data_IF_106131204028
#
_entry.id   IF_106131204028
#
_cell.length_a   1.000
_cell.length_b   1.000
_cell.length_c   1.000
_cell.angle_alpha   90.00
_cell.angle_beta   90.00
_cell.angle_gamma   90.00
#
_symmetry.space_group_name_H-M   'P 1'
#
loop_
_entity.id
_entity.type
_entity.pdbx_description
1 polymer ?
#
# COMPACT_ATOMS: atom_id res chain seq x y z
N UNK A 1 -98.97 75.79 -37.45
CA UNK A 1 -100.02 74.58 -37.72
C UNK A 1 -99.43 73.27 -36.67
N UNK A 2 -100.54 73.04 -35.46
CA UNK A 2 -99.52 72.62 -33.86
C UNK A 2 -99.90 71.06 -34.12
N UNK A 3 -99.83 70.16 -32.45
CA UNK A 3 -100.85 70.56 -31.53
C UNK A 3 -99.83 70.33 -30.26
N UNK A 4 -99.30 70.80 -29.43
CA UNK A 4 -100.83 71.06 -27.92
C UNK A 4 -100.27 69.71 -26.85
N UNK A 5 -100.75 70.48 -25.74
CA UNK A 5 -99.96 70.08 -24.19
C UNK A 5 -101.03 68.97 -23.54
N UNK A 6 -100.34 69.21 -22.40
CA UNK A 6 -100.43 69.08 -20.78
C UNK A 6 -99.86 68.22 -20.04
N UNK A 7 -99.33 68.74 -19.26
CA UNK A 7 -99.65 69.66 -17.45
C UNK A 7 -99.52 68.11 -16.78
N UNK A 8 -99.05 68.81 -15.76
CA UNK A 8 -99.36 68.13 -13.93
C UNK A 8 -98.20 67.05 -13.41
N UNK A 9 -97.36 67.67 -13.00
CA UNK A 9 -96.47 66.78 -11.32
C UNK A 9 -95.30 67.97 -11.48
N UNK A 10 -94.88 69.10 -11.20
CA UNK A 10 -94.17 69.53 -10.66
C UNK A 10 -94.16 69.39 -9.36
N UNK A 11 -93.94 69.26 -8.17
CA UNK A 11 -93.76 69.84 -6.60
C UNK A 11 -93.81 68.18 -5.37
N UNK A 12 -93.11 67.17 -5.91
CA UNK A 12 -93.22 65.95 -5.09
C UNK A 12 -91.83 65.81 -4.91
N UNK A 13 -90.89 66.15 -5.37
CA UNK A 13 -89.53 65.39 -5.34
C UNK A 13 -87.89 66.14 -5.14
N UNK A 14 -88.52 67.29 -4.59
CA UNK A 14 -87.47 68.64 -3.45
C UNK A 14 -87.54 68.27 -2.40
N UNK A 15 -88.48 67.54 -1.55
CA UNK A 15 -88.51 67.66 -0.40
C UNK A 15 -87.75 66.44 0.27
N UNK A 16 -87.20 65.49 -0.35
CA UNK A 16 -86.65 63.90 -0.06
C UNK A 16 -85.10 64.25 -0.31
N UNK A 17 -84.00 65.32 -0.51
CA UNK A 17 -82.72 64.89 -0.84
C UNK A 17 -82.04 65.90 0.42
N UNK A 18 -82.95 66.18 1.26
CA UNK A 18 -81.95 67.11 2.69
C UNK A 18 -81.89 66.24 3.66
N UNK A 19 -82.26 64.85 3.71
CA UNK A 19 -81.58 63.81 5.31
C UNK A 19 -80.66 62.96 4.51
N UNK A 20 -79.63 63.52 3.88
CA UNK A 20 -78.56 63.32 3.49
C UNK A 20 -77.23 63.65 3.80
N UNK A 21 -77.56 65.11 4.23
CA UNK A 21 -76.24 65.40 4.74
C UNK A 21 -75.64 66.34 5.84
N UNK A 22 -76.35 65.03 6.83
CA UNK A 22 -76.00 65.21 8.66
C UNK A 22 -75.44 63.85 8.90
N UNK A 23 -73.81 64.32 8.51
CA UNK A 23 -72.70 62.86 8.53
C UNK A 23 -70.96 63.25 8.86
N UNK A 24 -70.90 64.14 8.82
CA UNK A 24 -69.74 64.77 8.80
C UNK A 24 -68.73 65.67 10.49
N UNK A 25 -68.63 64.90 11.05
CA UNK A 25 -67.46 65.78 12.14
C UNK A 25 -66.98 64.76 13.16
N UNK A 26 -65.44 64.21 12.61
CA UNK A 26 -65.03 63.91 13.79
C UNK A 26 -63.45 64.21 13.52
N UNK A 27 -63.01 65.84 13.85
CA UNK A 27 -61.71 66.12 13.81
C UNK A 27 -60.77 65.46 14.98
N UNK A 28 -59.60 64.69 15.07
CA UNK A 28 -58.42 64.37 15.98
C UNK A 28 -57.08 64.92 15.24
N UNK A 29 -56.73 66.27 15.45
CA UNK A 29 -55.52 66.34 15.00
C UNK A 29 -54.26 65.62 15.73
N UNK A 30 -53.45 64.80 15.24
CA UNK A 30 -52.30 64.67 16.32
C UNK A 30 -50.74 65.48 15.68
N UNK A 31 -50.26 66.17 16.30
CA UNK A 31 -49.14 66.92 16.14
C UNK A 31 -47.96 66.21 15.46
N UNK A 32 -46.87 66.47 14.26
CA UNK A 32 -46.00 65.77 13.76
C UNK A 32 -44.75 65.77 14.40
N UNK A 33 -44.49 64.63 15.24
CA UNK A 33 -42.88 64.80 15.65
C UNK A 33 -42.01 64.42 14.18
N UNK A 34 -40.76 64.49 14.16
CA UNK A 34 -39.67 64.38 13.25
C UNK A 34 -39.44 62.92 13.17
N UNK A 35 -39.70 62.42 11.93
CA UNK A 35 -39.35 60.79 11.95
C UNK A 35 -38.57 60.19 12.48
N UNK A 36 -38.81 59.82 13.21
CA UNK A 36 -37.24 58.72 14.04
C UNK A 36 -36.86 57.86 13.19
N UNK A 37 -35.58 57.63 12.88
CA UNK A 37 -34.77 56.63 11.70
C UNK A 37 -35.20 55.21 12.04
N UNK A 38 -35.67 55.04 10.81
CA UNK A 38 -35.76 53.43 10.58
C UNK A 38 -34.80 52.32 11.76
N UNK A 39 -35.60 51.83 12.94
CA UNK A 39 -34.66 50.55 13.05
C UNK A 39 -34.51 49.32 12.51
N UNK A 40 -32.87 49.81 12.35
CA UNK A 40 -32.55 48.49 11.61
C UNK A 40 -31.85 46.92 12.92
N UNK A 41 -32.01 46.08 12.59
CA UNK A 41 -31.40 44.76 13.23
C UNK A 41 -29.82 44.68 12.52
N UNK A 42 -28.90 44.79 13.49
CA UNK A 42 -27.60 44.61 13.25
C UNK A 42 -26.84 43.21 14.03
N UNK A 43 -26.07 42.67 13.64
CA UNK A 43 -25.49 41.76 14.04
C UNK A 43 -23.72 41.76 13.63
N UNK A 44 -23.31 41.87 15.27
CA UNK A 44 -21.52 41.75 15.01
C UNK A 44 -20.94 40.64 15.61
N UNK A 45 -20.31 40.25 14.09
CA UNK A 45 -20.13 39.07 13.90
C UNK A 45 -18.06 39.20 14.46
N UNK A 46 -17.86 37.76 15.02
CA UNK A 46 -16.30 38.64 15.89
C UNK A 46 -15.41 36.89 14.78
N UNK A 47 -14.66 37.41 14.71
CA UNK A 47 -13.47 36.26 14.12
C UNK A 47 -13.03 35.23 15.04
N UNK A 48 -13.46 34.14 15.12
CA UNK A 48 -12.85 33.23 15.35
C UNK A 48 -12.08 32.11 14.29
N UNK A 49 -11.42 31.62 15.32
CA UNK A 49 -10.89 30.11 14.45
C UNK A 49 -11.57 28.67 14.18
N UNK A 50 -11.46 28.73 12.86
CA UNK A 50 -12.27 27.40 12.82
C UNK A 50 -11.79 26.53 11.74
N UNK A 51 -11.55 25.22 11.77
CA UNK A 51 -11.02 24.23 11.28
C UNK A 51 -11.80 23.87 10.20
N UNK A 52 -11.17 23.47 9.18
CA UNK A 52 -12.28 23.02 7.74
C UNK A 52 -11.56 21.81 7.55
N UNK A 53 -12.63 20.70 8.15
CA UNK A 53 -12.29 19.30 8.14
C UNK A 53 -12.77 18.95 7.31
N UNK A 54 -11.93 18.09 6.12
CA UNK A 54 -12.24 17.35 4.80
C UNK A 54 -11.95 16.02 5.31
N UNK A 55 -13.65 15.29 4.96
CA UNK A 55 -12.98 13.81 4.73
C UNK A 55 -12.82 13.80 3.37
N UNK A 56 -11.90 12.66 3.21
CA UNK A 56 -11.56 11.91 1.86
C UNK A 56 -11.39 10.73 2.04
N UNK A 57 -11.82 9.77 0.98
CA UNK A 57 -11.87 8.29 0.94
C UNK A 57 -10.14 8.12 0.51
N UNK A 58 -9.73 7.28 1.56
CA UNK A 58 -8.71 6.74 1.17
C UNK A 58 -8.13 4.40 1.77
N UNK A 59 -7.01 4.37 1.51
CA UNK A 59 -6.97 2.99 1.46
C UNK A 59 -5.65 3.04 2.30
N UNK A 60 -6.16 2.09 3.24
CA UNK A 60 -4.82 1.66 4.37
C UNK A 60 -4.00 0.84 3.34
N UNK A 61 -3.06 0.37 3.80
CA UNK A 61 -2.01 -0.54 3.16
C UNK A 61 -0.45 -1.33 3.92
N UNK A 62 -0.42 -2.49 3.95
CA UNK A 62 0.60 -3.00 4.90
C UNK A 62 1.80 -2.29 4.60
N UNK A 63 2.83 -2.55 5.86
CA UNK A 63 4.55 -1.62 5.99
C UNK A 63 5.08 -2.46 5.17
N UNK A 64 4.99 -3.82 4.63
CA UNK A 64 5.38 -5.10 3.83
C UNK A 64 4.22 -6.15 3.42
N UNK A 65 4.39 -6.14 2.04
CA UNK A 65 3.56 -7.52 1.55
C UNK A 65 5.21 -8.25 1.15
N UNK A 66 5.09 -10.05 1.58
CA UNK A 66 5.86 -10.66 1.68
C UNK A 66 5.20 -12.03 0.54
N UNK A 67 5.18 -11.82 -0.92
CA UNK A 67 4.89 -13.28 -1.51
C UNK A 67 5.59 -14.38 -1.07
N UNK A 68 5.21 -15.33 -0.93
CA UNK A 68 6.19 -16.62 -0.49
C UNK A 68 5.48 -17.43 -1.79
N UNK A 69 6.98 -17.59 -2.82
CA UNK A 69 7.14 -17.78 -3.56
C UNK A 69 7.87 -19.34 -3.85
N UNK A 70 8.11 -20.67 -3.85
CA UNK A 70 8.59 -21.49 -4.29
C UNK A 70 10.25 -20.98 -5.04
N UNK A 71 11.47 -21.50 -4.45
CA UNK A 71 12.68 -21.34 -4.85
C UNK A 71 13.01 -22.42 -6.26
N UNK A 72 11.94 -23.38 -5.79
CA UNK A 72 12.50 -24.98 -6.57
C UNK A 72 11.21 -25.43 -6.65
N UNK A 73 11.44 -26.32 -7.57
CA UNK A 73 10.43 -26.92 -8.52
C UNK A 73 9.84 -28.40 -7.14
N UNK A 74 8.97 -28.63 -7.29
CA UNK A 74 8.54 -29.94 -6.33
C UNK A 74 7.23 -29.90 -6.08
N UNK A 75 6.79 -31.59 -5.52
CA UNK A 75 5.35 -31.18 -4.65
C UNK A 75 5.48 -30.81 -3.12
N UNK A 76 4.71 -30.10 -2.62
CA UNK A 76 4.27 -30.29 -1.14
C UNK A 76 3.46 -31.21 -0.69
N UNK A 77 4.82 -31.80 0.30
CA UNK A 77 4.03 -32.72 1.22
C UNK A 77 3.47 -32.05 2.15
N UNK A 78 3.66 -31.27 3.13
CA UNK A 78 3.00 -30.38 3.97
C UNK A 78 3.28 -29.44 4.38
N UNK A 79 1.55 -28.64 4.74
CA UNK A 79 1.71 -27.08 5.56
C UNK A 79 2.26 -27.03 7.11
N UNK A 80 2.99 -26.59 7.28
CA UNK A 80 3.86 -26.70 8.57
C UNK A 80 3.29 -25.09 9.44
N UNK A 81 2.05 -24.60 8.94
CA UNK A 81 1.42 -23.67 9.77
C UNK A 81 0.00 -23.37 9.44
N UNK A 82 -0.30 -22.68 10.57
CA UNK A 82 -2.02 -22.57 10.84
C UNK A 82 -2.05 -21.28 10.85
N UNK A 83 -2.96 -21.33 9.11
CA UNK A 83 -3.62 -20.07 8.85
C UNK A 83 -4.11 -19.29 9.80
N UNK A 84 -3.76 -17.70 9.26
CA UNK A 84 -4.20 -16.39 9.76
C UNK A 84 -2.81 -16.30 11.22
N UNK A 85 -2.10 -17.23 11.36
CA UNK A 85 -1.17 -16.64 12.73
C UNK A 85 0.21 -15.94 12.14
N UNK A 86 0.61 -15.47 13.35
CA UNK A 86 1.98 -14.89 12.80
C UNK A 86 2.53 -15.57 12.78
N UNK A 87 4.02 -15.54 11.67
CA UNK A 87 4.95 -16.55 11.67
C UNK A 87 6.21 -15.61 11.60
N UNK A 88 7.25 -16.08 11.75
CA UNK A 88 8.42 -15.75 12.78
C UNK A 88 9.31 -15.94 11.30
N UNK A 89 10.49 -14.98 11.13
CA UNK A 89 11.41 -15.38 10.05
C UNK A 89 12.30 -16.51 9.69
N UNK A 90 12.37 -17.68 9.23
CA UNK A 90 12.90 -18.62 8.94
C UNK A 90 12.06 -19.52 9.63
N UNK A 91 10.82 -19.26 10.28
CA UNK A 91 10.31 -20.82 10.05
C UNK A 91 9.74 -21.58 8.76
N UNK A 92 9.58 -23.09 9.10
CA UNK A 92 9.05 -23.72 7.57
C UNK A 92 7.82 -23.40 7.73
N UNK A 93 7.19 -23.21 6.28
CA UNK A 93 5.88 -22.91 6.10
C UNK A 93 5.28 -24.25 4.93
N UNK A 94 5.94 -24.54 4.34
CA UNK A 94 6.14 -25.55 3.38
C UNK A 94 6.95 -26.81 2.93
N UNK A 95 6.82 -28.31 3.39
CA UNK A 95 7.58 -28.97 3.09
C UNK A 95 7.44 -29.06 1.64
N UNK A 96 8.40 -29.40 0.63
CA UNK A 96 8.96 -29.60 -0.55
C UNK A 96 9.43 -31.21 -0.61
N UNK A 97 8.69 -32.19 -1.01
CA UNK A 97 9.42 -33.30 -1.15
C UNK A 97 11.03 -33.13 -1.53
N UNK A 98 12.04 -33.69 -0.41
CA UNK A 98 13.48 -33.59 -0.58
C UNK A 98 14.21 -34.49 -1.20
N UNK A 99 13.83 -35.59 -1.67
CA UNK A 99 13.91 -36.97 -2.10
C UNK A 99 14.63 -36.63 -3.25
N UNK A 100 14.42 -35.88 -4.33
CA UNK A 100 15.54 -35.46 -5.66
C UNK A 100 16.99 -34.59 -4.79
N UNK A 101 16.40 -33.79 -4.16
CA UNK A 101 17.30 -32.97 -3.59
C UNK A 101 18.18 -33.94 -2.49
N UNK A 102 17.94 -34.81 -2.28
CA UNK A 102 19.11 -35.32 -1.14
C UNK A 102 19.63 -36.80 -1.59
N UNK A 103 18.98 -36.80 -2.88
CA UNK A 103 20.10 -37.65 -4.21
C UNK A 103 21.07 -36.88 -4.67
N UNK A 104 20.64 -35.53 -5.36
CA UNK A 104 21.92 -34.96 -5.37
C UNK A 104 22.69 -34.36 -4.67
N UNK A 105 22.35 -33.87 -3.29
CA UNK A 105 23.41 -34.15 -2.46
C UNK A 105 24.52 -34.90 -2.31
N UNK A 106 23.61 -36.34 -2.12
CA UNK A 106 24.39 -37.57 -1.32
C UNK A 106 25.35 -37.77 -2.98
N UNK A 107 24.89 -37.27 -4.03
CA UNK A 107 26.27 -37.59 -5.69
C UNK A 107 27.08 -36.57 -5.14
N UNK A 108 27.04 -35.17 -4.77
CA UNK A 108 27.94 -34.20 -4.46
C UNK A 108 28.65 -34.59 -3.47
N UNK A 109 28.57 -35.51 -1.82
CA UNK A 109 29.19 -35.13 -1.20
C UNK A 109 30.09 -37.19 -1.99
N UNK A 110 29.31 -37.67 -2.31
CA UNK A 110 30.38 -38.96 -2.94
C UNK A 110 32.09 -38.42 -3.96
N UNK A 111 31.30 -37.33 -5.18
CA UNK A 111 32.10 -36.67 -5.82
C UNK A 111 33.14 -35.69 -4.49
N UNK A 112 33.01 -35.34 -3.57
CA UNK A 112 33.53 -34.65 -2.49
C UNK A 112 35.14 -35.53 -1.94
N UNK A 113 34.04 -36.91 -1.37
CA UNK A 113 35.04 -37.83 -0.97
C UNK A 113 36.01 -38.45 -2.08
N UNK A 114 35.72 -38.71 -3.02
CA UNK A 114 36.56 -39.08 -3.98
C UNK A 114 37.84 -37.96 -4.06
N UNK A 115 37.54 -37.13 -4.28
CA UNK A 115 38.63 -35.54 -4.47
C UNK A 115 39.30 -35.65 -3.04
N UNK A 116 38.79 -36.18 -2.28
CA UNK A 116 39.62 -36.15 -0.84
C UNK A 116 40.54 -37.18 -1.01
N UNK A 117 40.05 -38.36 -1.51
CA UNK A 117 40.95 -39.53 -1.64
C UNK A 117 42.04 -39.45 -2.89
N UNK A 118 41.68 -38.38 -3.86
CA UNK A 118 42.55 -38.13 -5.03
C UNK A 118 43.45 -37.06 -4.53
N UNK A 119 43.21 -36.29 -3.44
CA UNK A 119 44.13 -35.11 -2.72
C UNK A 119 45.22 -36.16 -1.68
N UNK A 120 44.61 -36.91 -0.98
CA UNK A 120 45.46 -38.16 -0.27
C UNK A 120 46.32 -38.27 -0.88
N UNK A 121 46.31 -39.65 -2.11
CA UNK A 121 46.85 -39.83 -3.25
C UNK A 121 47.98 -38.81 -3.64
N UNK A 122 47.77 -38.08 -4.48
CA UNK A 122 48.68 -37.05 -4.75
C UNK A 122 49.27 -36.42 -3.66
N UNK A 123 49.12 -36.23 -1.99
CA UNK A 123 50.16 -35.30 -1.13
C UNK A 123 50.93 -36.79 -0.95
N UNK A 124 50.82 -37.69 -0.52
CA UNK A 124 51.49 -39.20 -0.81
C UNK A 124 52.41 -39.43 -1.63
N UNK A 125 52.30 -39.09 -2.68
CA UNK A 125 52.67 -39.32 -3.98
C UNK A 125 54.08 -38.09 -3.69
N UNK A 126 53.80 -36.64 -4.12
CA UNK A 126 54.34 -35.70 -3.50
C UNK A 126 55.23 -36.01 -2.44
N UNK A 127 55.32 -36.06 -1.25
CA UNK A 127 55.85 -36.58 -0.63
C UNK A 127 56.95 -37.43 -1.13
N UNK A 128 56.78 -38.50 -1.39
CA UNK A 128 57.53 -39.99 -1.39
C UNK A 128 58.70 -39.19 -2.78
N UNK A 129 58.20 -38.57 -3.96
CA UNK A 129 59.02 -38.24 -4.87
C UNK A 129 59.89 -36.94 -4.17
N UNK A 130 59.46 -36.07 -3.60
CA UNK A 130 60.50 -35.38 -2.68
C UNK A 130 61.29 -35.64 -2.19
N UNK A 131 61.07 -36.73 -1.20
CA UNK A 131 62.42 -37.74 -0.50
C UNK A 131 63.04 -38.05 -1.53
N UNK A 132 62.61 -39.10 -2.54
CA UNK A 132 63.76 -40.06 -3.54
C UNK A 132 64.58 -38.83 -4.16
N UNK A 133 64.14 -37.40 -4.90
CA UNK A 133 64.94 -35.90 -5.23
C UNK A 133 65.81 -35.90 -4.33
N UNK A 134 65.31 -35.79 -3.08
CA UNK A 134 66.87 -35.07 -2.63
C UNK A 134 67.78 -36.23 -1.77
N UNK A 135 67.16 -37.66 -2.05
CA UNK A 135 68.59 -38.76 -2.48
C UNK A 135 69.08 -39.08 -3.98
N UNK A 136 68.76 -38.06 -4.83
CA UNK A 136 69.09 -38.59 -6.11
C UNK A 136 68.40 -39.19 -6.92
N UNK A 137 67.87 -40.15 -6.05
CA UNK A 137 66.82 -41.52 -6.70
C UNK A 137 65.91 -40.81 -7.67
N UNK A 138 65.24 -39.61 -7.92
CA UNK A 138 64.46 -39.54 -8.63
C UNK A 138 64.41 -38.26 -9.70
N UNK A 139 64.14 -37.55 -10.16
CA UNK A 139 64.52 -36.79 -11.25
C UNK A 139 63.69 -35.35 -10.80
N UNK A 140 64.17 -34.38 -10.97
CA UNK A 140 63.79 -32.85 -10.81
C UNK A 140 62.41 -33.01 -11.39
N UNK A 141 62.61 -33.27 -13.06
CA UNK A 141 61.24 -33.46 -13.88
C UNK A 141 59.60 -34.14 -13.78
N UNK A 142 60.15 -35.25 -12.53
CA UNK A 142 59.55 -36.17 -11.75
C UNK A 142 58.66 -35.56 -10.88
N UNK A 143 59.95 -34.80 -9.85
CA UNK A 143 59.33 -34.14 -8.59
C UNK A 143 57.82 -32.75 -9.00
N UNK A 144 58.44 -32.11 -10.23
CA UNK A 144 58.12 -30.89 -10.39
C UNK A 144 56.24 -31.76 -11.55
N UNK A 145 56.29 -32.29 -11.66
CA UNK A 145 55.00 -33.12 -12.51
C UNK A 145 54.14 -33.77 -10.82
N UNK A 146 55.04 -33.95 -9.57
CA UNK A 146 54.08 -34.65 -8.54
C UNK A 146 53.60 -33.38 -7.66
N UNK A 147 54.30 -32.01 -7.97
CA UNK A 147 53.61 -31.07 -7.24
C UNK A 147 52.98 -30.18 -8.01
N UNK A 148 52.35 -30.31 -9.28
CA UNK A 148 51.66 -30.16 -10.17
C UNK A 148 50.80 -30.69 -10.14
N UNK A 149 50.39 -31.86 -9.73
CA UNK A 149 49.06 -33.11 -9.66
C UNK A 149 48.68 -32.71 -8.38
N UNK A 150 49.53 -32.64 -7.41
CA UNK A 150 49.14 -32.11 -6.14
C UNK A 150 48.26 -30.83 -5.61
N UNK A 151 49.01 -29.98 -6.69
CA UNK A 151 48.24 -28.45 -6.98
C UNK A 151 46.63 -28.44 -7.76
N UNK A 152 46.96 -29.57 -9.03
CA UNK A 152 45.35 -29.69 -9.37
C UNK A 152 44.94 -30.67 -8.42
N UNK A 153 44.95 -31.83 -7.54
CA UNK A 153 44.11 -32.27 -7.03
C UNK A 153 43.64 -31.51 -5.48
N UNK A 154 44.03 -30.47 -5.03
CA UNK A 154 43.65 -29.11 -4.57
C UNK A 154 42.72 -28.37 -4.79
N UNK A 155 43.39 -28.04 -6.17
CA UNK A 155 42.22 -27.27 -6.67
C UNK A 155 40.65 -27.85 -7.12
N UNK A 156 40.32 -29.27 -7.38
CA UNK A 156 39.35 -30.17 -7.53
C UNK A 156 38.85 -30.30 -6.39
N UNK A 157 39.71 -30.46 -5.03
CA UNK A 157 38.86 -30.36 -3.69
C UNK A 157 38.31 -29.18 -3.68
N UNK A 158 38.80 -27.96 -3.82
CA UNK A 158 37.57 -26.67 -3.30
C UNK A 158 36.63 -26.49 -4.32
N UNK A 159 37.14 -26.95 -5.58
CA UNK A 159 35.71 -27.16 -6.52
C UNK A 159 34.74 -27.65 -6.23
N UNK A 160 35.02 -28.99 -5.44
CA UNK A 160 34.06 -29.78 -5.68
C UNK A 160 33.06 -29.39 -3.95
N UNK A 161 34.29 -28.73 -3.08
CA UNK A 161 33.61 -27.85 -2.09
C UNK A 161 32.20 -26.73 -2.25
N UNK A 162 33.21 -26.21 -3.15
CA UNK A 162 31.91 -24.99 -3.76
C UNK A 162 31.00 -25.43 -4.14
N UNK A 163 30.97 -26.61 -4.97
CA UNK A 163 29.43 -27.01 -5.50
C UNK A 163 28.27 -27.38 -3.89
N UNK A 164 28.96 -28.21 -3.22
CA UNK A 164 28.12 -28.52 -1.99
C UNK A 164 28.14 -26.94 -1.46
N UNK A 165 28.11 -26.15 -1.64
CA UNK A 165 27.69 -24.83 -0.90
C UNK A 165 26.92 -24.20 -1.33
N UNK A 166 26.66 -24.36 -2.90
CA UNK A 166 25.60 -23.60 -3.58
C UNK A 166 24.15 -23.35 -3.58
#
# INVERSE_FOLDING_TARGET
MPPRPNAMTSMALLFGAAVLLSGCNDQSVASAQPPEPPEVSVVTVKASSQAIIRELPGRIAPLRVADVRPRVSGIILSRTFEQGREVKAGEPLYQIDPKPFEVELQAAEAALAKAEAALLQASQHAIRIETLTKSNAASQAANEVAVANLAQAKADLAARNADLSR
#
